data_IF_878604139333
#
_entry.id   IF_878604139333
#
_cell.length_a   1.000
_cell.length_b   1.000
_cell.length_c   1.000
_cell.angle_alpha   90.00
_cell.angle_beta   90.00
_cell.angle_gamma   90.00
#
_symmetry.space_group_name_H-M   'P 1'
#
loop_
_entity.id
_entity.type
_entity.pdbx_description
1 polymer ?
#
# COMPACT_ATOMS: atom_id res chain seq x y z
N UNK A 1 54.00 18.54 61.68
CA UNK A 1 53.04 20.05 62.36
C UNK A 1 51.67 19.10 61.57
N UNK A 2 50.53 18.58 63.01
CA UNK A 2 50.19 18.14 62.81
C UNK A 2 48.72 19.18 62.42
N UNK A 3 48.08 18.60 61.56
CA UNK A 3 46.42 19.17 61.32
C UNK A 3 45.10 18.15 61.60
N UNK A 4 44.53 17.99 62.48
CA UNK A 4 43.25 17.82 62.44
C UNK A 4 42.43 18.57 62.44
N UNK A 5 41.22 17.88 61.60
CA UNK A 5 39.90 18.62 61.61
C UNK A 5 39.27 16.84 60.86
N UNK A 6 38.26 16.99 61.70
CA UNK A 6 37.22 16.96 62.49
C UNK A 6 35.79 16.01 62.21
N UNK A 7 35.93 14.84 63.18
CA UNK A 7 34.38 14.51 62.86
C UNK A 7 33.22 14.89 62.84
N UNK A 8 32.48 15.16 62.19
CA UNK A 8 30.87 15.21 61.97
C UNK A 8 30.23 13.72 61.20
N UNK A 9 29.38 13.45 62.17
CA UNK A 9 28.27 12.17 62.14
C UNK A 9 27.34 12.53 61.38
N UNK A 10 26.58 12.67 60.52
CA UNK A 10 25.35 12.75 59.90
C UNK A 10 25.02 11.25 59.04
N UNK A 11 24.19 10.92 59.72
CA UNK A 11 23.85 9.76 58.83
C UNK A 11 23.12 10.25 57.17
N UNK A 12 23.73 10.61 56.20
CA UNK A 12 23.92 10.45 54.53
C UNK A 12 24.88 8.95 54.37
N UNK A 13 24.32 7.94 54.34
CA UNK A 13 25.26 7.62 53.39
C UNK A 13 25.08 7.47 51.99
N UNK A 14 25.86 8.90 51.83
CA UNK A 14 26.40 9.37 50.63
C UNK A 14 27.51 8.58 49.91
N UNK A 15 26.86 7.44 48.28
CA UNK A 15 27.80 6.78 48.14
C UNK A 15 28.62 8.03 47.00
N UNK A 16 29.68 8.27 47.69
CA UNK A 16 30.86 8.99 46.98
C UNK A 16 31.05 7.79 45.62
N UNK A 17 30.79 8.61 44.10
CA UNK A 17 31.65 7.34 43.17
C UNK A 17 32.72 7.54 43.17
N UNK A 18 32.76 6.50 43.19
CA UNK A 18 34.38 5.95 42.22
C UNK A 18 34.62 6.51 40.96
N UNK A 19 35.92 6.84 40.15
CA UNK A 19 36.41 7.50 39.29
C UNK A 19 35.85 6.16 38.44
N UNK A 20 36.40 5.20 38.29
CA UNK A 20 35.71 4.41 37.78
C UNK A 20 34.34 4.06 37.50
N UNK A 21 33.63 3.99 38.41
CA UNK A 21 31.84 3.80 38.52
C UNK A 21 31.44 4.94 37.69
N UNK A 22 32.12 6.27 37.47
CA UNK A 22 32.07 7.39 37.15
C UNK A 22 32.04 7.58 35.39
N UNK A 23 33.77 6.61 34.84
CA UNK A 23 33.87 6.27 33.65
C UNK A 23 33.26 5.39 33.14
N UNK A 24 32.06 4.43 34.08
CA UNK A 24 31.79 3.24 33.61
C UNK A 24 30.41 3.98 33.21
N UNK A 25 29.74 4.69 33.96
CA UNK A 25 28.20 5.13 33.82
C UNK A 25 28.51 6.55 32.54
N UNK A 26 29.28 7.35 32.49
CA UNK A 26 29.29 8.14 31.67
C UNK A 26 29.41 7.65 30.02
N UNK A 27 30.00 6.24 30.10
CA UNK A 27 30.12 5.04 29.11
C UNK A 27 29.07 4.68 28.42
N UNK A 28 28.18 4.03 29.64
CA UNK A 28 27.19 3.21 29.37
C UNK A 28 25.71 4.73 28.66
N UNK A 29 25.97 5.61 29.24
CA UNK A 29 25.19 7.01 28.49
C UNK A 29 25.39 7.23 27.80
N UNK A 30 26.48 7.69 26.72
CA UNK A 30 27.22 7.38 25.79
C UNK A 30 26.93 6.40 24.81
N UNK A 31 26.90 5.20 25.37
CA UNK A 31 26.35 3.87 24.39
C UNK A 31 24.93 3.73 24.19
N UNK A 32 23.98 4.18 25.41
CA UNK A 32 22.64 3.95 25.11
C UNK A 32 22.35 5.31 24.19
N UNK A 33 22.70 6.32 24.39
CA UNK A 33 22.61 7.66 23.20
C UNK A 33 22.86 7.53 22.27
N UNK A 34 23.71 7.00 22.07
CA UNK A 34 24.49 6.15 20.50
C UNK A 34 23.51 5.61 19.86
N UNK A 35 23.33 4.17 20.54
CA UNK A 35 22.42 3.39 20.05
C UNK A 35 21.01 3.95 19.88
N UNK A 36 20.57 4.62 20.57
CA UNK A 36 18.89 5.41 20.50
C UNK A 36 18.87 6.36 19.59
N UNK A 37 20.26 7.40 18.96
CA UNK A 37 20.07 8.06 18.07
C UNK A 37 20.02 6.83 16.54
N UNK A 38 20.89 5.74 16.74
CA UNK A 38 20.98 5.43 15.51
C UNK A 38 19.60 3.86 15.05
N UNK A 39 18.80 3.89 16.28
CA UNK A 39 17.84 3.33 16.16
C UNK A 39 16.57 4.45 15.51
N UNK A 40 16.67 5.87 16.09
CA UNK A 40 15.64 6.87 15.27
C UNK A 40 16.39 6.99 13.71
N UNK A 41 17.53 6.85 13.54
CA UNK A 41 17.48 6.63 12.35
C UNK A 41 17.51 5.90 10.98
N UNK A 42 17.51 4.93 11.74
CA UNK A 42 17.53 3.87 10.89
C UNK A 42 15.66 3.27 10.89
N UNK A 43 14.58 3.95 11.65
CA UNK A 43 13.28 4.29 11.90
C UNK A 43 12.88 4.73 10.65
N UNK A 44 13.38 6.04 10.49
CA UNK A 44 13.13 7.03 9.85
C UNK A 44 13.65 6.66 8.39
N UNK A 45 14.72 5.64 8.03
CA UNK A 45 15.46 5.24 6.89
C UNK A 45 14.40 4.63 6.04
N UNK A 46 13.79 3.34 7.30
CA UNK A 46 12.48 2.36 7.20
C UNK A 46 11.36 3.27 6.24
N UNK A 47 10.89 4.18 7.11
CA UNK A 47 10.03 4.88 7.02
C UNK A 47 10.19 4.99 5.71
N UNK A 48 11.36 5.96 5.07
CA UNK A 48 11.67 6.44 3.88
C UNK A 48 11.50 5.55 2.90
N UNK A 49 12.22 4.24 2.93
CA UNK A 49 11.95 2.90 2.31
C UNK A 49 11.26 2.79 1.31
N UNK A 50 10.32 2.66 2.33
CA UNK A 50 8.79 2.17 2.98
C UNK A 50 7.88 2.90 1.80
N UNK A 51 8.24 4.49 1.86
CA UNK A 51 7.65 5.52 0.83
C UNK A 51 8.10 5.62 -0.33
N UNK A 52 8.91 5.59 -1.05
CA UNK A 52 9.67 5.53 -1.78
C UNK A 52 9.16 3.73 -2.73
N UNK A 53 9.17 2.99 -2.03
CA UNK A 53 8.62 1.70 -2.46
C UNK A 53 7.51 1.55 -3.12
N UNK A 54 6.61 2.42 -2.50
CA UNK A 54 5.09 2.19 -2.59
C UNK A 54 4.88 3.10 -3.84
N UNK A 55 5.71 4.23 -3.83
CA UNK A 55 5.98 5.15 -4.71
C UNK A 55 6.43 4.54 -6.08
N UNK A 56 7.54 3.70 -6.07
CA UNK A 56 8.00 3.16 -7.28
C UNK A 56 7.21 2.28 -7.85
N UNK A 57 6.01 1.50 -6.79
CA UNK A 57 5.49 0.04 -7.50
C UNK A 57 3.93 1.12 -7.88
N UNK A 58 3.98 1.85 -7.44
CA UNK A 58 2.65 2.89 -8.10
C UNK A 58 2.67 3.53 -9.86
N UNK A 59 4.23 3.78 -9.99
CA UNK A 59 4.80 4.24 -11.02
C UNK A 59 4.81 3.13 -12.33
N UNK A 60 5.34 1.54 -11.32
CA UNK A 60 5.41 0.90 -12.21
C UNK A 60 3.94 0.03 -12.98
N UNK A 61 2.68 0.86 -12.07
CA UNK A 61 1.37 -0.38 -12.63
C UNK A 61 0.90 1.05 -13.20
N UNK A 62 1.21 2.03 -12.84
CA UNK A 62 0.57 3.61 -14.19
C UNK A 62 1.49 3.02 -15.78
N UNK A 63 2.48 2.58 -15.51
CA UNK A 63 3.63 2.52 -17.09
C UNK A 63 2.89 1.39 -17.64
N UNK A 64 2.62 0.03 -16.83
CA UNK A 64 2.06 -0.87 -17.33
C UNK A 64 0.73 -0.50 -17.71
N UNK A 65 -0.26 -0.19 -17.08
CA UNK A 65 -1.63 0.40 -17.59
C UNK A 65 -1.67 1.45 -18.89
N UNK A 66 -0.62 1.84 -19.26
CA UNK A 66 -0.54 2.96 -20.18
C UNK A 66 -0.24 2.03 -21.52
N UNK A 67 0.71 1.16 -20.92
CA UNK A 67 1.40 0.16 -21.96
C UNK A 67 -0.25 -1.00 -23.15
N UNK A 68 -0.90 -0.81 -21.82
CA UNK A 68 -1.93 -2.08 -22.30
C UNK A 68 -3.04 -1.07 -22.96
N UNK A 69 -3.51 0.18 -22.77
CA UNK A 69 -3.95 1.35 -23.36
C UNK A 69 -5.21 1.09 -22.08
N UNK A 70 -5.04 0.83 -21.01
CA UNK A 70 -6.26 1.07 -19.71
C UNK A 70 -5.96 2.55 -19.44
N UNK A 71 -6.90 3.27 -18.80
CA UNK A 71 -6.90 4.32 -17.87
C UNK A 71 -6.32 4.52 -16.43
N UNK A 72 -5.64 5.87 -16.53
CA UNK A 72 -4.37 5.60 -15.39
C UNK A 72 -5.35 5.54 -13.89
N UNK A 73 -6.56 6.47 -14.02
CA UNK A 73 -7.69 5.97 -12.65
C UNK A 73 -7.68 4.64 -12.26
N UNK A 74 -7.34 3.42 -12.96
CA UNK A 74 -7.43 2.33 -12.67
C UNK A 74 -6.10 1.99 -11.76
N UNK A 75 -5.10 2.71 -11.62
CA UNK A 75 -4.10 2.82 -10.38
C UNK A 75 -4.23 2.84 -8.89
N UNK A 76 -5.43 3.47 -8.85
CA UNK A 76 -6.01 3.88 -7.49
C UNK A 76 -6.44 2.50 -7.00
N UNK A 77 -7.05 1.53 -8.03
CA UNK A 77 -7.73 0.78 -7.40
C UNK A 77 -7.10 -1.05 -7.87
N UNK A 78 -5.84 -0.81 -8.02
CA UNK A 78 -4.97 -1.94 -8.37
C UNK A 78 -3.89 -2.07 -6.77
N UNK A 79 -3.86 -3.31 -6.86
CA UNK A 79 -3.20 -3.80 -5.66
C UNK A 79 -1.57 -3.86 -5.55
N UNK A 80 -1.08 -2.68 -5.80
CA UNK A 80 0.33 -2.56 -5.37
C UNK A 80 1.07 -3.67 -4.37
N UNK A 81 0.47 -4.17 -4.01
CA UNK A 81 1.59 -5.07 -2.97
C UNK A 81 2.89 -5.76 -3.06
N UNK A 82 2.60 -6.29 -4.31
CA UNK A 82 3.79 -7.72 -5.25
C UNK A 82 3.31 -7.43 -6.78
N UNK A 83 4.56 -7.64 -7.33
CA UNK A 83 4.30 -7.71 -8.93
C UNK A 83 3.94 -8.61 -9.21
N UNK A 84 3.24 -9.49 -8.91
CA UNK A 84 2.34 -10.50 -9.85
C UNK A 84 1.42 -10.46 -9.39
N UNK A 85 0.94 -9.47 -8.44
CA UNK A 85 -0.63 -9.09 -7.84
C UNK A 85 -1.22 -7.99 -8.93
N UNK A 86 0.14 -7.39 -8.84
CA UNK A 86 -0.16 -6.25 -10.17
C UNK A 86 -0.30 -6.58 -11.66
N UNK A 87 0.65 -8.10 -11.48
CA UNK A 87 0.25 -8.18 -13.53
C UNK A 87 -0.88 -9.45 -13.45
N UNK A 88 -1.58 -9.92 -12.08
CA UNK A 88 -2.74 -10.68 -12.39
C UNK A 88 -3.61 -9.32 -12.44
N UNK A 89 -4.15 -8.59 -11.27
CA UNK A 89 -4.51 -8.06 -11.99
C UNK A 89 -5.37 -7.15 -13.17
N UNK A 90 -4.04 -6.74 -13.84
CA UNK A 90 -3.99 -5.93 -15.11
C UNK A 90 -4.26 -6.82 -16.02
N UNK A 91 -4.00 -7.93 -15.86
CA UNK A 91 -4.23 -9.15 -16.75
C UNK A 91 -5.59 -9.52 -17.19
N UNK A 92 -6.47 -9.57 -15.91
CA UNK A 92 -7.80 -9.32 -15.69
C UNK A 92 -8.51 -7.77 -16.21
N UNK A 93 -8.32 -6.79 -15.75
CA UNK A 93 -8.85 -5.85 -16.76
C UNK A 93 -8.58 -5.45 -18.01
N UNK A 94 -7.58 -5.79 -18.27
CA UNK A 94 -7.20 -6.41 -19.82
C UNK A 94 -8.54 -6.88 -20.94
N UNK A 95 -8.34 -8.54 -19.85
CA UNK A 95 -9.37 -9.15 -20.56
C UNK A 95 -11.00 -8.57 -20.34
N UNK A 96 -11.56 -8.07 -19.45
CA UNK A 96 -12.70 -7.70 -19.29
C UNK A 96 -13.25 -6.22 -20.08
N UNK A 97 -11.88 -5.10 -20.09
CA UNK A 97 -11.98 -4.39 -20.57
C UNK A 97 -12.10 -4.57 -22.41
N UNK A 98 -11.20 -5.37 -23.03
CA UNK A 98 -11.37 -5.73 -24.51
C UNK A 98 -12.72 -6.68 -25.09
N UNK A 99 -13.10 -6.98 -23.32
CA UNK A 99 -14.48 -8.12 -23.89
C UNK A 99 -15.27 -7.16 -23.97
N UNK A 100 -15.63 -5.88 -23.06
CA UNK A 100 -16.81 -4.88 -22.92
C UNK A 100 -16.61 -4.22 -24.41
N UNK A 101 -15.90 -3.98 -25.00
CA UNK A 101 -16.24 -3.28 -26.64
C UNK A 101 -16.60 -4.24 -27.61
N UNK A 102 -16.72 -5.82 -27.20
CA UNK A 102 -18.15 -6.54 -27.90
C UNK A 102 -19.13 -6.63 -27.38
N UNK A 103 -19.52 -6.16 -25.91
CA UNK A 103 -20.22 -6.78 -25.09
C UNK A 103 -21.68 -5.85 -25.22
N UNK A 104 -21.87 -5.24 -25.95
CA UNK A 104 -23.74 -4.90 -25.74
C UNK A 104 -23.65 -4.94 -27.28
N UNK A 105 -24.42 -5.74 -27.91
CA UNK A 105 -24.94 -5.76 -29.27
C UNK A 105 -26.02 -4.64 -28.71
N UNK A 106 -26.28 -3.67 -28.54
CA UNK A 106 -27.62 -2.68 -28.90
C UNK A 106 -28.50 -3.71 -29.45
N UNK A 107 -29.53 -3.91 -29.13
CA UNK A 107 -30.60 -4.63 -29.42
C UNK A 107 -31.16 -3.25 -30.87
N UNK A 108 -30.75 -3.89 -31.90
CA UNK A 108 -30.44 -2.19 -32.81
C UNK A 108 -32.32 -2.66 -33.54
N UNK A 109 -33.21 -2.22 -32.81
CA UNK A 109 -34.08 -2.27 -32.80
C UNK A 109 -34.75 -1.75 -34.27
N UNK A 110 -34.67 -2.93 -35.01
CA UNK A 110 -35.63 -2.63 -37.01
C UNK A 110 -36.60 -2.46 -36.65
N UNK A 111 -37.61 -1.39 -36.44
CA UNK A 111 -39.24 -1.82 -37.06
C UNK A 111 -39.07 -2.17 -38.48
N UNK A 112 -39.21 -3.56 -38.85
CA UNK A 112 -40.05 -3.42 -40.41
C UNK A 112 -41.14 -3.05 -40.65
N UNK A 113 -40.93 -2.02 -41.25
CA UNK A 113 -42.72 -1.01 -41.45
C UNK A 113 -42.87 -2.11 -42.05
N UNK A 114 -44.63 -1.38 -41.27
CA UNK A 114 -45.95 -2.16 -41.51
C UNK A 114 -46.29 -2.62 -42.71
N UNK A 115 -45.77 -3.34 -44.10
CA UNK A 115 -46.24 -3.87 -44.84
C UNK A 115 -46.02 -5.85 -45.21
N UNK A 116 -45.18 -6.32 -43.93
CA UNK A 116 -45.47 -7.90 -44.43
C UNK A 116 -46.32 -8.37 -43.08
N UNK A 117 -46.59 -8.89 -43.50
CA UNK A 117 -48.29 -9.73 -42.87
C UNK A 117 -47.77 -10.76 -42.00
N UNK A 118 -47.41 -10.40 -41.02
CA UNK A 118 -46.58 -11.18 -39.83
C UNK A 118 -47.60 -12.42 -39.30
N UNK A 119 -47.43 -13.64 -39.70
CA UNK A 119 -47.39 -14.84 -39.34
C UNK A 119 -46.88 -14.99 -37.55
N UNK A 120 -47.67 -14.87 -36.58
CA UNK A 120 -47.58 -14.64 -35.36
C UNK A 120 -47.32 -16.04 -34.49
N UNK A 121 -45.89 -16.93 -34.58
CA UNK A 121 -45.45 -18.15 -34.32
C UNK A 121 -46.60 -18.69 -33.00
N UNK A 122 -46.47 -17.81 -32.26
CA UNK A 122 -47.41 -18.14 -30.92
C UNK A 122 -48.94 -18.10 -31.41
N UNK A 123 -49.15 -17.51 -32.52
CA UNK A 123 -50.80 -17.60 -32.28
C UNK A 123 -51.20 -18.57 -33.39
N UNK A 124 -49.91 -18.68 -34.19
CA UNK A 124 -50.26 -20.36 -35.15
C UNK A 124 -49.95 -21.60 -34.32
N UNK A 125 -49.63 -21.49 -33.10
CA UNK A 125 -49.25 -23.05 -32.08
C UNK A 125 -50.38 -22.80 -31.25
N UNK A 126 -51.15 -21.75 -31.19
CA UNK A 126 -52.19 -22.12 -30.28
C UNK A 126 -53.69 -21.87 -31.35
N UNK A 127 -53.45 -22.44 -32.74
CA UNK A 127 -54.37 -22.44 -33.75
C UNK A 127 -55.65 -21.48 -33.82
N UNK A 128 -54.78 -20.00 -33.74
CA UNK A 128 -55.69 -18.65 -33.76
C UNK A 128 -55.16 -17.92 -34.93
N UNK A 129 -54.83 -18.59 -35.79
CA UNK A 129 -54.46 -17.72 -37.35
C UNK A 129 -55.24 -17.75 -37.82
N UNK A 130 -55.53 -16.83 -38.95
CA UNK A 130 -56.85 -16.33 -39.75
C UNK A 130 -57.32 -17.25 -40.60
#
# INVERSE_FOLDING_TARGET
MEGRNGANGGENTGKTFTQEEVNQIVSSRLKEEREKMKREQDAVIADMEKNIKAREMRMNVLDRLKSKGLPESLADAINCSDEESINKSIEILTNTYKTGENGHLKAEYHPVGGTGERTDPIREAMGLAP
#
